data_IF_633829091167
#
_entry.id   IF_633829091167
#
_cell.length_a   1.000
_cell.length_b   1.000
_cell.length_c   1.000
_cell.angle_alpha   90.00
_cell.angle_beta   90.00
_cell.angle_gamma   90.00
#
_symmetry.space_group_name_H-M   'P 1'
#
loop_
_entity.id
_entity.type
_entity.pdbx_description
1 polymer ?
#
# COMPACT_ATOMS: atom_id res chain seq x y z
N UNK A 1 55.62 -22.81 54.66
CA UNK A 1 55.53 -21.98 53.34
C UNK A 1 54.24 -21.26 53.28
N UNK A 2 54.77 -20.01 52.50
CA UNK A 2 53.77 -18.75 53.21
C UNK A 2 52.93 -18.93 51.81
N UNK A 3 51.58 -19.14 51.91
CA UNK A 3 50.32 -18.86 51.08
C UNK A 3 49.85 -17.31 50.93
N UNK A 4 50.05 -16.55 50.19
CA UNK A 4 49.57 -15.14 49.89
C UNK A 4 48.09 -14.93 49.78
N UNK A 5 47.40 -13.89 50.48
CA UNK A 5 46.15 -13.46 49.87
C UNK A 5 45.85 -13.03 48.39
N UNK A 6 44.91 -13.69 48.50
CA UNK A 6 43.94 -12.89 47.08
C UNK A 6 42.94 -12.84 47.09
N UNK A 7 42.59 -11.14 47.11
CA UNK A 7 41.28 -10.88 47.22
C UNK A 7 40.79 -10.40 45.91
N UNK A 8 39.77 -10.94 45.58
CA UNK A 8 38.89 -10.21 44.09
C UNK A 8 37.23 -9.83 44.55
N UNK A 9 37.38 -8.57 43.80
CA UNK A 9 36.16 -7.97 44.51
C UNK A 9 34.29 -8.15 44.01
N UNK A 10 33.41 -7.83 44.92
CA UNK A 10 32.34 -8.00 44.49
C UNK A 10 31.68 -7.54 43.03
N UNK A 11 30.35 -8.67 42.66
CA UNK A 11 29.79 -8.26 41.38
C UNK A 11 28.95 -7.23 41.42
N UNK A 12 29.16 -6.35 40.45
CA UNK A 12 28.37 -5.18 40.17
C UNK A 12 27.23 -5.56 39.22
N UNK A 13 25.93 -5.99 39.69
CA UNK A 13 24.73 -5.69 39.42
C UNK A 13 24.50 -4.75 38.60
N UNK A 14 24.60 -4.40 37.33
CA UNK A 14 24.26 -3.68 36.20
C UNK A 14 22.56 -3.51 35.52
N UNK A 15 22.06 -2.96 36.38
CA UNK A 15 20.53 -2.93 35.88
C UNK A 15 20.33 -2.87 34.57
N UNK A 16 20.24 -3.52 33.93
CA UNK A 16 19.97 -3.48 32.53
C UNK A 16 18.78 -2.57 32.06
N UNK A 17 18.56 -1.10 31.64
CA UNK A 17 17.96 -0.15 31.00
C UNK A 17 17.25 -0.97 29.83
N UNK A 18 16.19 -1.77 29.72
CA UNK A 18 15.42 -2.28 28.52
C UNK A 18 15.24 -1.00 27.73
N UNK A 19 15.74 -0.29 26.91
CA UNK A 19 15.30 0.71 25.76
C UNK A 19 14.28 -0.08 25.29
N UNK A 20 13.25 0.12 25.26
CA UNK A 20 11.73 0.40 24.60
C UNK A 20 12.04 1.03 23.05
N UNK A 21 12.28 -0.08 22.25
CA UNK A 21 12.74 0.87 21.06
C UNK A 21 11.16 0.64 20.02
N UNK A 22 10.73 1.80 20.16
CA UNK A 22 9.24 1.91 19.24
C UNK A 22 10.07 2.02 17.86
N UNK A 23 10.65 0.53 17.21
CA UNK A 23 10.51 1.34 15.80
C UNK A 23 8.97 1.35 15.22
N UNK A 24 9.25 2.43 14.73
CA UNK A 24 7.81 3.24 14.32
C UNK A 24 8.30 2.33 12.59
N UNK A 25 7.23 1.73 12.14
CA UNK A 25 7.07 1.26 11.30
C UNK A 25 7.85 1.76 9.56
N UNK A 26 8.76 2.06 8.97
CA UNK A 26 9.01 2.78 7.99
C UNK A 26 7.66 2.44 7.05
N UNK A 27 7.19 3.22 6.72
CA UNK A 27 6.09 3.55 6.01
C UNK A 27 6.32 3.10 4.44
N UNK A 28 5.94 2.04 4.29
CA UNK A 28 5.84 1.62 2.90
C UNK A 28 5.79 2.81 1.66
N UNK A 29 6.85 3.11 1.35
CA UNK A 29 6.12 4.62 0.02
C UNK A 29 4.97 3.52 -0.68
N UNK A 30 4.05 4.29 -1.05
CA UNK A 30 3.52 3.40 -2.58
C UNK A 30 2.63 2.50 -1.45
N UNK A 31 2.56 2.56 -0.13
CA UNK A 31 1.21 1.63 0.35
C UNK A 31 0.23 2.03 0.63
N UNK A 32 -0.86 1.65 1.55
CA UNK A 32 -2.13 2.00 2.12
C UNK A 32 -1.96 3.43 2.74
N UNK A 33 -0.70 3.46 3.94
CA UNK A 33 -0.41 4.51 4.91
C UNK A 33 -0.20 5.77 3.67
N UNK A 34 0.39 5.79 2.79
CA UNK A 34 0.79 7.20 2.13
C UNK A 34 -0.47 8.03 1.60
N UNK A 35 -1.76 7.34 1.48
CA UNK A 35 -2.76 7.99 0.88
C UNK A 35 -3.64 8.72 1.77
N UNK A 36 -4.31 9.92 1.74
CA UNK A 36 -5.55 10.98 1.92
C UNK A 36 -6.17 9.83 3.29
N UNK A 37 -5.96 10.05 4.57
CA UNK A 37 -6.43 9.74 5.56
C UNK A 37 -8.05 9.23 5.25
N UNK A 38 -8.95 9.87 4.49
CA UNK A 38 -10.52 9.96 4.28
C UNK A 38 -10.29 8.55 3.47
N UNK A 39 -9.50 8.88 2.32
CA UNK A 39 -9.30 7.93 1.19
C UNK A 39 -8.79 6.58 1.49
N UNK A 40 -8.12 6.40 2.51
CA UNK A 40 -7.47 5.32 3.07
C UNK A 40 -8.85 4.47 3.67
N UNK A 41 -9.41 5.50 4.54
CA UNK A 41 -10.76 4.91 5.02
C UNK A 41 -11.71 3.70 4.25
N UNK A 42 -11.89 4.60 3.25
CA UNK A 42 -12.74 3.98 2.06
C UNK A 42 -12.10 2.52 1.36
N UNK A 43 -10.48 2.97 1.14
CA UNK A 43 -10.01 1.62 0.52
C UNK A 43 -10.02 0.79 1.29
N UNK A 44 -9.57 1.08 2.90
CA UNK A 44 -9.54 -0.80 3.30
C UNK A 44 -10.90 -1.01 3.62
N UNK A 45 -12.23 -0.25 3.56
CA UNK A 45 -13.39 -1.10 3.05
C UNK A 45 -13.66 -1.71 1.83
N UNK A 46 -13.27 -1.33 0.74
CA UNK A 46 -13.00 -2.31 -0.53
C UNK A 46 -12.06 -3.20 -0.11
N UNK A 47 -10.78 -3.28 0.46
CA UNK A 47 -9.61 -4.38 0.60
C UNK A 47 -10.94 -5.63 1.56
N UNK A 48 -11.45 -4.97 2.58
CA UNK A 48 -12.75 -6.09 3.22
C UNK A 48 -13.47 -6.63 2.65
N UNK A 49 -14.24 -5.44 1.60
CA UNK A 49 -15.58 -6.47 0.68
C UNK A 49 -14.66 -7.70 -0.29
N UNK A 50 -13.59 -7.32 -0.90
CA UNK A 50 -12.72 -8.07 -1.67
C UNK A 50 -12.05 -9.27 -1.32
N UNK A 51 -12.19 -9.24 0.34
CA UNK A 51 -11.60 -10.24 1.02
C UNK A 51 -12.82 -11.62 1.59
N UNK A 52 -14.23 -10.83 1.69
CA UNK A 52 -15.21 -11.35 1.95
C UNK A 52 -15.83 -12.21 0.64
N UNK A 53 -15.00 -11.67 -0.54
CA UNK A 53 -15.78 -12.42 -1.51
C UNK A 53 -14.47 -13.99 -2.01
N UNK A 54 -13.20 -13.94 -0.48
CA UNK A 54 -12.15 -14.93 -1.31
C UNK A 54 -10.98 -14.36 -2.25
N UNK A 55 -11.07 -12.97 -2.22
CA UNK A 55 -9.71 -12.73 -2.75
C UNK A 55 -8.37 -11.79 -1.66
N UNK A 56 -7.27 -12.37 -2.23
CA UNK A 56 -6.30 -11.83 -1.31
C UNK A 56 -6.09 -9.97 -2.00
N UNK A 57 -6.51 -8.99 -1.55
CA UNK A 57 -6.35 -8.32 -2.26
C UNK A 57 -5.27 -7.06 -1.48
N UNK A 58 -4.42 -6.75 -1.99
CA UNK A 58 -3.34 -5.40 -1.54
C UNK A 58 -3.74 -4.42 -2.12
N UNK A 59 -3.18 -2.90 -1.66
CA UNK A 59 -2.55 -1.88 -2.40
C UNK A 59 -0.95 -2.31 -2.81
N UNK A 60 -1.08 -2.08 -3.93
CA UNK A 60 0.10 -2.11 -4.88
C UNK A 60 0.97 -1.05 -5.19
N UNK A 61 0.06 0.04 -5.92
CA UNK A 61 0.53 1.71 -5.46
C UNK A 61 -0.44 2.90 -4.53
N UNK A 62 -0.03 3.08 -3.94
CA UNK A 62 -0.81 4.34 -3.12
C UNK A 62 -0.62 6.00 -4.22
N UNK A 63 0.36 6.71 -2.80
CA UNK A 63 0.61 7.96 -3.42
C UNK A 63 1.84 8.08 -4.17
N UNK A 64 1.85 8.55 -5.38
CA UNK A 64 3.52 8.83 -5.60
C UNK A 64 3.77 10.13 -5.87
N UNK A 65 5.30 10.24 -5.87
CA UNK A 65 5.79 11.33 -5.86
C UNK A 65 5.56 11.77 -7.59
N UNK A 66 6.00 13.40 -7.39
CA UNK A 66 6.37 13.90 -9.01
C UNK A 66 7.66 13.16 -9.76
N UNK A 67 8.73 12.80 -9.19
CA UNK A 67 9.54 12.11 -10.16
C UNK A 67 9.23 10.88 -10.73
N UNK A 68 8.23 9.71 -9.60
CA UNK A 68 7.81 8.20 -10.09
C UNK A 68 6.66 8.91 -10.98
N UNK A 69 5.42 9.65 -11.07
CA UNK A 69 4.46 10.12 -12.15
C UNK A 69 5.83 10.86 -13.10
N UNK A 70 6.31 11.61 -13.16
CA UNK A 70 7.06 11.76 -14.75
C UNK A 70 8.16 10.33 -15.31
N UNK A 71 8.15 9.74 -14.24
CA UNK A 71 8.89 8.47 -14.84
C UNK A 71 7.58 7.20 -15.53
N UNK A 72 6.55 7.31 -15.36
CA UNK A 72 5.66 6.87 -15.95
C UNK A 72 4.99 7.46 -17.24
N UNK A 73 5.27 8.75 -17.37
CA UNK A 73 4.58 8.93 -18.34
C UNK A 73 5.82 9.42 -19.31
N UNK A 74 7.22 9.29 -19.29
CA UNK A 74 8.04 8.41 -20.04
C UNK A 74 7.99 7.40 -20.20
N UNK A 75 7.49 6.67 -20.03
CA UNK A 75 7.57 4.70 -19.98
C UNK A 75 6.27 4.66 -20.55
N UNK A 76 5.26 5.34 -20.99
CA UNK A 76 3.95 5.27 -21.38
C UNK A 76 2.80 5.25 -20.98
N UNK A 77 3.46 4.51 -19.72
CA UNK A 77 2.44 3.80 -18.55
C UNK A 77 1.05 4.55 -18.03
N UNK A 78 1.44 6.23 -18.02
CA UNK A 78 0.97 6.94 -17.89
C UNK A 78 0.40 7.94 -19.11
N UNK A 79 -0.23 8.55 -19.27
CA UNK A 79 -0.45 9.79 -20.62
C UNK A 79 -0.97 10.95 -19.84
N UNK A 80 -0.61 11.59 -18.47
CA UNK A 80 -0.63 13.08 -18.08
C UNK A 80 0.47 12.96 -17.24
N UNK A 81 0.36 13.88 -16.68
CA UNK A 81 0.85 14.44 -15.13
C UNK A 81 -0.01 15.00 -14.27
N UNK A 82 -1.38 14.94 -14.60
CA UNK A 82 -2.51 15.57 -13.89
C UNK A 82 -3.19 13.95 -13.13
N UNK A 83 -2.17 13.31 -12.04
CA UNK A 83 -2.68 11.85 -11.85
C UNK A 83 -3.37 12.38 -10.26
N UNK A 84 -4.14 11.50 -9.87
CA UNK A 84 -4.80 11.95 -8.43
C UNK A 84 -3.66 10.87 -7.40
N UNK A 85 -2.71 10.17 -7.90
CA UNK A 85 -1.63 9.26 -7.04
C UNK A 85 -1.14 10.58 -6.78
N UNK A 86 -0.74 11.45 -7.12
CA UNK A 86 -0.09 12.67 -6.70
C UNK A 86 -0.35 13.60 -5.26
N UNK A 87 -1.77 13.41 -5.12
CA UNK A 87 -2.36 14.11 -3.93
C UNK A 87 -2.87 13.09 -2.92
N UNK A 88 -2.65 11.43 -3.14
CA UNK A 88 -2.77 10.39 -2.11
C UNK A 88 -4.36 10.29 -2.47
N UNK A 89 -4.99 10.76 -3.51
CA UNK A 89 -6.62 10.01 -3.14
C UNK A 89 -7.06 9.23 -4.67
N UNK A 90 -5.92 8.65 -5.01
CA UNK A 90 -6.26 7.16 -6.30
C UNK A 90 -5.48 6.11 -5.50
N UNK A 91 -5.56 5.01 -6.20
CA UNK A 91 -4.63 3.73 -5.67
C UNK A 91 -4.94 2.57 -6.61
N UNK A 92 -3.87 1.55 -7.06
CA UNK A 92 -3.94 0.46 -7.67
C UNK A 92 -4.05 -0.43 -6.58
N UNK A 93 -4.80 -1.80 -6.68
CA UNK A 93 -4.93 -2.85 -6.16
C UNK A 93 -5.52 -3.62 -6.72
N UNK A 94 -4.40 -4.97 -6.13
CA UNK A 94 -4.45 -6.09 -6.96
C UNK A 94 -4.36 -7.55 -6.24
N UNK A 95 -5.03 -8.56 -6.82
CA UNK A 95 -4.66 -9.87 -5.95
C UNK A 95 -3.25 -10.36 -5.23
N UNK A 96 -3.05 -10.37 -4.25
CA UNK A 96 -1.09 -11.02 -4.05
C UNK A 96 -1.05 -12.19 -4.91
N UNK A 97 -1.90 -12.97 -5.73
CA UNK A 97 -1.49 -14.58 -6.17
C UNK A 97 -1.19 -13.58 -7.31
N UNK A 98 -1.85 -13.24 -7.86
CA UNK A 98 -1.74 -12.99 -9.50
C UNK A 98 -0.91 -11.32 -10.32
N UNK A 99 -1.04 -10.35 -8.89
CA UNK A 99 -1.10 -9.17 -9.38
C UNK A 99 -1.48 -8.48 -10.66
N UNK A 100 -0.70 -8.16 -11.61
CA UNK A 100 -1.00 -7.76 -13.00
C UNK A 100 -1.18 -8.93 -14.13
N UNK A 101 -0.53 -10.49 -13.88
CA UNK A 101 -0.32 -11.56 -14.55
C UNK A 101 -0.77 -12.32 -14.78
N UNK A 102 -1.02 -13.62 -15.13
CA UNK A 102 -1.43 -14.45 -15.39
C UNK A 102 -3.29 -14.36 -15.97
N UNK A 103 -4.26 -15.12 -14.62
CA UNK A 103 -5.25 -15.07 -15.00
C UNK A 103 -5.60 -13.06 -15.17
N UNK A 104 -5.12 -12.36 -14.28
CA UNK A 104 -5.37 -10.95 -13.83
C UNK A 104 -4.56 -10.23 -15.14
N UNK A 105 -3.91 -10.88 -16.12
CA UNK A 105 -3.98 -10.20 -17.28
C UNK A 105 -4.79 -10.15 -18.38
N UNK A 106 -5.90 -10.63 -17.96
CA UNK A 106 -7.36 -10.80 -18.49
C UNK A 106 -8.08 -9.43 -18.08
N UNK A 107 -8.58 -8.20 -18.63
CA UNK A 107 -8.71 -7.33 -17.94
C UNK A 107 -10.20 -7.70 -17.67
N UNK A 108 -11.08 -8.59 -18.42
CA UNK A 108 -12.47 -9.31 -17.45
C UNK A 108 -12.23 -10.52 -16.65
N UNK A 109 -11.09 -10.50 -16.18
CA UNK A 109 -10.82 -11.57 -14.63
C UNK A 109 -12.16 -10.97 -13.65
N UNK A 110 -12.51 -12.30 -12.98
CA UNK A 110 -13.71 -11.48 -12.20
C UNK A 110 -13.17 -10.99 -11.14
N UNK A 111 -11.76 -10.86 -10.43
CA UNK A 111 -11.31 -9.97 -9.75
C UNK A 111 -11.46 -8.70 -9.84
N UNK A 112 -11.23 -8.44 -11.12
CA UNK A 112 -11.58 -6.80 -11.64
C UNK A 112 -12.84 -6.35 -11.50
N UNK A 113 -13.88 -7.19 -11.94
CA UNK A 113 -14.92 -7.10 -11.87
C UNK A 113 -15.73 -6.30 -10.36
N UNK A 114 -15.64 -7.40 -9.81
CA UNK A 114 -15.17 -7.38 -7.86
C UNK A 114 -14.84 -6.38 -7.31
N UNK A 115 -14.02 -5.79 -7.67
CA UNK A 115 -13.19 -4.44 -7.48
C UNK A 115 -13.62 -3.44 -7.82
N UNK A 116 -14.27 -3.12 -8.92
CA UNK A 116 -14.95 -2.17 -9.30
C UNK A 116 -16.32 -1.91 -8.76
N UNK A 117 -16.81 -2.79 -8.28
CA UNK A 117 -18.27 -2.91 -7.69
C UNK A 117 -18.09 -2.29 -6.55
N UNK A 118 -16.77 -2.57 -5.78
CA UNK A 118 -16.64 -2.78 -4.42
C UNK A 118 -16.22 -1.29 -3.71
N UNK A 119 -15.23 -0.84 -4.81
CA UNK A 119 -14.63 0.44 -5.05
C UNK A 119 -16.45 1.77 -5.20
N UNK A 120 -16.82 1.17 -6.25
CA UNK A 120 -18.25 2.06 -6.75
C UNK A 120 -19.16 2.26 -5.37
N UNK A 121 -19.36 0.82 -4.44
CA UNK A 121 -20.33 1.18 -3.76
C UNK A 121 -19.56 1.43 -2.22
N UNK A 122 -18.43 1.77 -2.50
CA UNK A 122 -17.86 3.28 -1.11
C UNK A 122 -17.80 4.90 -1.98
N UNK A 123 -18.28 5.00 -2.95
CA UNK A 123 -18.68 6.21 -3.90
C UNK A 123 -17.44 6.65 -4.76
N UNK A 124 -16.52 5.83 -5.04
CA UNK A 124 -15.05 5.72 -5.47
C UNK A 124 -15.31 5.78 -7.34
N UNK A 125 -14.79 5.97 -8.33
CA UNK A 125 -14.45 5.72 -8.88
C UNK A 125 -13.61 4.49 -9.51
N UNK A 126 -13.74 3.94 -10.74
CA UNK A 126 -12.76 2.70 -10.81
C UNK A 126 -13.01 2.90 -12.40
N UNK A 127 -11.21 2.79 -12.79
CA UNK A 127 -10.42 2.91 -13.87
C UNK A 127 -11.11 1.62 -14.63
N UNK A 128 -11.63 0.86 -14.79
CA UNK A 128 -12.24 -0.35 -15.74
C UNK A 128 -13.46 0.24 -16.14
N UNK A 129 -14.36 1.02 -16.04
CA UNK A 129 -15.59 1.74 -16.32
C UNK A 129 -15.38 3.21 -17.24
N UNK A 130 -13.67 3.28 -17.60
CA UNK A 130 -13.15 4.36 -18.44
C UNK A 130 -13.25 4.18 -19.92
N UNK A 131 -13.93 5.16 -20.52
CA UNK A 131 -13.98 4.38 -21.98
C UNK A 131 -12.91 4.46 -22.96
N UNK A 132 -11.49 4.97 -22.90
CA UNK A 132 -10.66 4.84 -23.32
C UNK A 132 -8.84 4.74 -22.09
N UNK A 133 -8.51 3.90 -22.62
CA UNK A 133 -7.10 3.51 -21.53
C UNK A 133 -7.73 3.18 -19.74
N UNK A 134 -8.34 2.56 -20.44
CA UNK A 134 -8.90 1.55 -19.15
C UNK A 134 -7.84 0.73 -18.36
N UNK A 135 -7.86 1.06 -16.76
CA UNK A 135 -7.09 0.32 -15.93
C UNK A 135 -7.33 -0.08 -15.07
N UNK A 136 -7.66 -0.94 -15.31
CA UNK A 136 -8.82 -2.51 -14.28
C UNK A 136 -8.52 -2.46 -12.56
N UNK A 137 -7.30 -2.15 -12.36
CA UNK A 137 -6.64 -2.08 -11.45
C UNK A 137 -6.72 -0.19 -10.33
N UNK A 138 -7.44 0.55 -11.03
CA UNK A 138 -6.91 1.84 -10.56
C UNK A 138 -8.45 2.14 -9.93
N UNK A 139 -8.41 2.86 -8.56
CA UNK A 139 -9.57 3.32 -8.03
C UNK A 139 -9.37 5.11 -7.67
N UNK A 140 -10.16 6.05 -7.52
CA UNK A 140 -10.00 6.95 -7.24
C UNK A 140 -10.93 7.86 -6.39
N UNK A 141 -10.95 9.01 -5.61
CA UNK A 141 -11.95 9.72 -5.49
C UNK A 141 -12.71 10.57 -6.63
N UNK A 142 -13.84 10.86 -6.68
CA UNK A 142 -14.31 11.59 -7.89
C UNK A 142 -14.28 12.95 -7.62
N UNK A 143 -14.16 13.74 -6.73
CA UNK A 143 -13.11 15.02 -6.86
C UNK A 143 -11.87 14.83 -7.17
N UNK A 144 -11.50 16.31 -7.85
CA UNK A 144 -10.16 16.45 -7.68
C UNK A 144 -9.17 16.78 -6.85
N UNK A 145 -7.44 17.17 -7.52
CA UNK A 145 -7.02 17.69 -6.85
C UNK A 145 -7.08 19.14 -7.21
#
# INVERSE_FOLDING_TARGET
>A
MRFSYFRIPAAIIGFMLIANTTIAPTMAAGGIESLEPAFQQKVRRVLVKMRAKGWQPKVAEGRRTIAEQREKVRRGVSKTMRSKHLCGIAADVVDRRYGWGGRAANTNFKFWRDLGAAAKSEGLVWGGDWRSFKDVAHIEEPRQC
#
